data_IF_066271752188
#
_entry.id   IF_066271752188
#
_cell.length_a   1.000
_cell.length_b   1.000
_cell.length_c   1.000
_cell.angle_alpha   90.00
_cell.angle_beta   90.00
_cell.angle_gamma   90.00
#
_symmetry.space_group_name_H-M   'P 1'
#
loop_
_entity.id
_entity.type
_entity.pdbx_description
1 polymer ?
#
# COMPACT_ATOMS: atom_id res chain seq x y z
N UNK A 1 -7.54 -1.46 2.70
CA UNK A 1 -6.72 -1.25 1.46
C UNK A 1 -5.37 -2.08 1.38
N UNK A 2 -5.35 -2.43 0.29
CA UNK A 2 -4.26 -3.63 -0.11
C UNK A 2 -3.46 -3.02 -0.79
N UNK A 3 -1.94 -3.34 -0.40
CA UNK A 3 -0.76 -2.44 -1.19
C UNK A 3 -0.38 -3.58 -1.99
N UNK A 4 0.52 -3.54 -2.93
CA UNK A 4 1.71 -4.57 -3.66
C UNK A 4 2.57 -4.37 -4.16
N UNK A 5 3.64 -4.65 -3.30
CA UNK A 5 5.10 -4.45 -3.50
C UNK A 5 5.21 -4.89 -5.59
N UNK A 6 5.80 -3.60 -5.97
CA UNK A 6 6.26 -4.18 -7.37
C UNK A 6 7.89 -4.37 -7.64
N UNK A 7 8.45 -5.22 -6.17
CA UNK A 7 9.61 -5.52 -6.42
C UNK A 7 9.47 -6.59 -6.18
N UNK A 8 8.96 -7.40 -4.89
CA UNK A 8 8.76 -8.68 -5.19
C UNK A 8 7.28 -9.31 -5.09
N UNK A 9 6.35 -8.52 -5.67
CA UNK A 9 4.99 -8.92 -6.05
C UNK A 9 3.97 -9.51 -4.94
N UNK A 10 4.28 -9.91 -3.48
CA UNK A 10 4.00 -9.57 -2.72
C UNK A 10 2.68 -8.54 -2.17
N UNK A 11 1.58 -9.37 -1.77
CA UNK A 11 0.44 -8.50 -1.51
C UNK A 11 -0.03 -8.23 -0.17
N UNK A 12 -0.19 -7.12 0.61
CA UNK A 12 -0.46 -6.90 1.38
C UNK A 12 -0.92 -5.50 1.79
N UNK A 13 -1.85 -5.76 3.49
CA UNK A 13 -2.25 -4.71 3.93
C UNK A 13 -2.01 -3.53 4.16
N UNK A 14 -2.44 -2.40 4.37
CA UNK A 14 -1.36 -1.10 4.30
C UNK A 14 -0.74 -1.01 5.72
N UNK A 15 -1.78 -1.71 6.51
CA UNK A 15 -1.72 -1.72 7.85
C UNK A 15 -0.51 -2.13 8.32
N UNK A 16 0.22 -3.33 7.65
CA UNK A 16 1.39 -4.44 7.64
C UNK A 16 2.74 -3.76 6.80
N UNK A 17 1.93 -2.48 6.06
CA UNK A 17 3.05 -1.79 5.65
C UNK A 17 4.67 -1.19 6.95
N UNK A 18 5.45 -1.15 6.41
CA UNK A 18 6.08 -0.13 7.54
C UNK A 18 6.20 0.92 7.21
N UNK A 19 5.52 1.90 7.63
CA UNK A 19 5.47 3.36 7.52
C UNK A 19 6.26 4.32 8.14
N UNK A 20 6.67 5.29 7.72
CA UNK A 20 7.76 6.09 8.32
C UNK A 20 7.55 7.50 8.32
N UNK A 21 7.49 7.92 9.79
CA UNK A 21 6.66 9.58 9.47
C UNK A 21 7.81 10.63 9.37
N UNK A 22 7.61 11.31 8.93
CA UNK A 22 8.70 12.30 8.81
C UNK A 22 8.89 14.06 9.39
N UNK A 23 9.16 14.23 9.63
CA UNK A 23 9.00 16.16 10.32
C UNK A 23 8.36 16.92 9.02
N UNK A 24 7.36 17.84 9.21
CA UNK A 24 6.80 18.11 7.88
C UNK A 24 5.25 16.94 7.64
N UNK A 25 5.37 16.31 8.38
CA UNK A 25 3.84 15.45 8.11
C UNK A 25 3.94 14.78 7.20
N UNK A 26 4.98 14.29 6.25
CA UNK A 26 5.02 13.54 5.28
C UNK A 26 4.69 12.11 5.83
N UNK A 27 4.57 10.57 5.00
CA UNK A 27 4.64 9.58 5.55
C UNK A 27 5.02 8.52 4.34
N UNK A 28 5.84 7.79 4.40
CA UNK A 28 6.48 7.04 3.37
C UNK A 28 6.15 5.40 4.14
N UNK A 29 6.00 4.55 2.68
CA UNK A 29 5.60 3.24 3.36
C UNK A 29 6.72 2.15 2.47
N UNK A 30 6.81 1.17 3.07
CA UNK A 30 7.55 0.54 2.72
C UNK A 30 7.10 -1.18 2.70
N UNK A 31 7.46 -1.75 1.85
CA UNK A 31 7.32 -3.47 2.06
C UNK A 31 7.57 -4.24 2.78
N UNK A 32 6.84 -5.13 3.87
CA UNK A 32 7.44 -5.71 4.97
C UNK A 32 7.90 -7.10 4.71
N UNK A 33 8.14 -7.28 3.27
CA UNK A 33 8.77 -8.41 2.96
C UNK A 33 10.21 -8.19 2.57
N UNK A 34 10.19 -7.13 1.71
CA UNK A 34 11.68 -6.86 0.95
C UNK A 34 12.12 -5.57 1.48
N UNK A 35 11.42 -4.79 1.68
CA UNK A 35 11.84 -3.31 2.10
C UNK A 35 11.38 -2.39 1.30
N UNK A 36 11.55 -2.54 -0.44
CA UNK A 36 11.21 -1.57 -0.99
C UNK A 36 9.62 -1.11 -1.24
N UNK A 37 10.10 0.53 -1.43
CA UNK A 37 9.44 1.78 -1.06
C UNK A 37 8.56 2.19 -2.79
N UNK A 38 8.66 0.75 -3.67
CA UNK A 38 7.85 0.69 -4.83
C UNK A 38 6.59 -0.09 -4.45
N UNK A 39 5.63 0.46 -3.86
CA UNK A 39 4.51 0.21 -3.89
C UNK A 39 3.28 0.70 -4.49
N UNK A 40 2.37 -0.07 -5.18
CA UNK A 40 1.10 0.34 -5.97
C UNK A 40 0.04 -0.18 -5.20
N UNK A 41 -1.32 0.71 -5.20
CA UNK A 41 -2.22 0.64 -4.20
C UNK A 41 -3.27 -0.57 -5.56
N UNK A 42 -3.45 -1.72 -4.88
CA UNK A 42 -4.18 -2.47 -5.67
C UNK A 42 -6.22 -2.62 -5.24
N UNK A 43 -6.55 -2.00 -6.08
CA UNK A 43 -7.69 -1.81 -6.21
C UNK A 43 -8.86 -3.41 -6.12
N UNK A 44 -9.59 -4.17 -4.97
CA UNK A 44 -10.16 -5.01 -5.02
C UNK A 44 -11.71 -4.84 -5.91
N UNK A 45 -11.76 -5.32 -7.49
CA UNK A 45 -12.77 -5.63 -8.26
C UNK A 45 -13.45 -5.96 -7.06
N UNK A 46 -14.88 -5.77 -7.36
CA UNK A 46 -16.05 -6.99 -6.63
C UNK A 46 -16.85 -5.80 -6.15
N UNK A 47 -16.74 -5.37 -6.06
CA UNK A 47 -18.15 -4.97 -4.99
C UNK A 47 -18.48 -3.89 -5.71
N UNK A 48 -18.67 -3.08 -5.76
CA UNK A 48 -19.28 -2.07 -5.93
C UNK A 48 -19.11 -1.37 -5.32
N UNK A 49 -18.97 -1.46 -5.56
CA UNK A 49 -19.03 0.22 -4.93
C UNK A 49 -19.07 0.56 -5.25
N UNK A 50 -19.55 1.44 -5.12
CA UNK A 50 -19.93 2.24 -5.15
C UNK A 50 -20.24 3.41 -5.91
N UNK A 51 -20.21 3.78 -6.26
CA UNK A 51 -20.45 4.62 -7.04
C UNK A 51 -20.41 5.43 -7.55
N UNK A 52 -20.40 6.33 -7.37
CA UNK A 52 -19.91 6.88 -7.58
C UNK A 52 -20.24 7.74 -7.31
N UNK A 53 -20.66 7.85 -7.59
CA UNK A 53 -20.74 8.92 -7.31
C UNK A 53 -21.29 9.20 -8.16
#
# INVERSE_FOLDING_TARGET
MILKCQSCGKHFDKDVAITEHYIGGETERFCPYCGSDDLKEVVKRGKKSRPAH
#
